data_IF_037825547658
#
_entry.id   IF_037825547658
#
_cell.length_a   1.000
_cell.length_b   1.000
_cell.length_c   1.000
_cell.angle_alpha   90.00
_cell.angle_beta   90.00
_cell.angle_gamma   90.00
#
_symmetry.space_group_name_H-M   'P 1'
#
loop_
_entity.id
_entity.type
_entity.pdbx_description
1 polymer ?
#
# COMPACT_ATOMS: atom_id res chain seq x y z
N UNK A 1 21.64 11.26 5.99
CA UNK A 1 20.47 12.58 5.55
C UNK A 1 20.27 12.51 3.92
N UNK A 2 20.79 11.84 2.81
CA UNK A 2 20.63 11.96 1.48
C UNK A 2 19.93 10.61 1.34
N UNK A 3 19.53 9.58 1.85
CA UNK A 3 18.36 8.16 1.73
C UNK A 3 16.88 8.49 2.18
N UNK A 4 16.54 8.86 2.73
CA UNK A 4 15.55 9.65 3.17
C UNK A 4 14.43 9.58 2.90
N UNK A 5 14.41 11.00 2.04
CA UNK A 5 14.17 11.93 0.89
C UNK A 5 13.58 10.79 -0.72
N UNK A 6 14.56 9.74 -0.59
CA UNK A 6 14.37 8.84 -1.87
C UNK A 6 13.71 8.00 -1.81
N UNK A 7 13.24 7.61 -0.39
CA UNK A 7 12.26 6.63 -0.26
C UNK A 7 10.77 7.01 -0.63
N UNK A 8 10.35 8.18 0.38
CA UNK A 8 9.17 9.00 0.02
C UNK A 8 8.83 8.92 -0.95
N UNK A 9 9.88 9.59 -2.18
CA UNK A 9 9.34 10.11 -3.52
C UNK A 9 9.15 8.99 -4.13
N UNK A 10 9.85 7.54 -3.80
CA UNK A 10 9.55 6.30 -4.64
C UNK A 10 8.36 5.78 -4.09
N UNK A 11 7.67 5.43 -2.93
CA UNK A 11 6.58 5.05 -2.70
C UNK A 11 5.42 6.60 -2.87
N UNK A 12 5.59 7.11 -3.13
CA UNK A 12 4.29 8.28 -3.56
C UNK A 12 4.30 7.73 -5.33
N UNK A 13 4.90 7.05 -6.00
CA UNK A 13 4.45 6.69 -7.20
C UNK A 13 3.56 5.17 -7.27
N UNK A 14 3.74 4.67 -6.04
CA UNK A 14 2.91 3.13 -6.45
C UNK A 14 1.94 3.30 -5.39
N UNK A 15 1.50 4.51 -4.87
CA UNK A 15 0.13 4.53 -4.17
C UNK A 15 -0.67 5.55 -5.32
N UNK A 16 -1.82 4.55 -5.48
CA UNK A 16 -2.82 5.39 -6.02
C UNK A 16 -4.55 5.29 -5.33
N UNK A 17 -5.46 6.40 -6.23
CA UNK A 17 -6.54 5.90 -6.06
C UNK A 17 -7.54 6.07 -7.34
N UNK A 18 -8.43 4.78 -7.94
CA UNK A 18 -9.77 4.77 -8.82
C UNK A 18 -10.67 5.41 -8.49
N UNK A 19 -11.33 6.02 -8.86
CA UNK A 19 -12.81 6.51 -8.80
C UNK A 19 -12.96 6.66 -10.56
N UNK A 20 -14.44 5.78 -10.93
CA UNK A 20 -15.63 6.24 -11.82
C UNK A 20 -14.36 5.98 -13.49
N UNK A 21 -13.67 5.03 -13.53
CA UNK A 21 -12.87 4.07 -14.27
C UNK A 21 -11.85 4.85 -14.80
N UNK A 22 -11.04 5.91 -14.13
CA UNK A 22 -9.76 6.86 -13.37
C UNK A 22 -9.06 6.39 -12.49
N UNK A 23 -7.65 6.31 -12.91
CA UNK A 23 -7.07 5.91 -11.66
C UNK A 23 -5.88 7.67 -11.89
N UNK A 24 -5.85 7.90 -10.18
CA UNK A 24 -4.76 9.05 -9.94
C UNK A 24 -3.93 8.78 -9.32
N UNK A 25 -2.62 8.89 -9.46
CA UNK A 25 -1.45 8.33 -8.58
C UNK A 25 -1.07 9.83 -7.78
N UNK A 26 -0.49 9.20 -6.83
CA UNK A 26 0.04 10.63 -5.37
C UNK A 26 0.63 11.55 -6.17
N UNK A 27 1.89 10.88 -7.34
CA UNK A 27 2.41 11.61 -7.79
C UNK A 27 2.37 11.84 -9.12
N UNK A 28 1.02 12.28 -9.77
CA UNK A 28 0.64 12.06 -10.98
C UNK A 28 0.04 14.23 -11.59
N UNK A 29 0.43 14.66 -9.52
CA UNK A 29 0.70 16.78 -9.94
C UNK A 29 -0.82 17.02 -9.96
N UNK A 30 -1.42 15.87 -9.70
CA UNK A 30 -3.17 16.02 -9.86
C UNK A 30 -3.31 16.40 -8.10
N UNK A 31 -2.39 16.11 -7.10
CA UNK A 31 -2.20 15.85 -5.88
C UNK A 31 -1.92 17.13 -4.67
N UNK A 32 -2.35 17.48 -3.75
CA UNK A 32 -1.75 18.66 -3.60
C UNK A 32 -1.17 17.86 -2.20
N UNK A 33 0.32 17.66 -2.15
CA UNK A 33 0.79 16.95 -1.49
C UNK A 33 1.52 17.99 -0.50
N UNK A 34 1.82 17.90 0.86
CA UNK A 34 1.87 18.51 2.08
C UNK A 34 2.91 17.29 3.07
N UNK A 35 4.49 17.04 3.13
CA UNK A 35 4.90 16.62 4.09
C UNK A 35 4.73 17.05 5.15
N UNK A 36 4.60 16.61 6.08
CA UNK A 36 4.68 16.17 7.93
C UNK A 36 5.74 15.49 8.69
N UNK A 37 6.81 16.30 9.26
CA UNK A 37 7.91 15.66 9.95
C UNK A 37 7.84 16.01 11.42
N UNK A 38 7.22 14.92 12.20
CA UNK A 38 6.93 14.78 13.45
C UNK A 38 8.63 15.33 14.14
N UNK A 39 8.77 16.36 14.46
CA UNK A 39 10.41 16.79 15.10
C UNK A 39 10.61 15.56 16.79
N UNK A 40 12.06 14.61 16.16
CA UNK A 40 12.36 14.01 17.62
C UNK A 40 11.85 12.85 17.10
N UNK A 41 10.54 12.18 15.87
CA UNK A 41 10.24 10.90 16.30
C UNK A 41 10.54 10.39 14.62
N UNK A 42 10.53 9.15 14.89
CA UNK A 42 10.99 8.46 13.96
C UNK A 42 9.52 7.79 13.05
N UNK A 43 8.42 8.54 12.26
CA UNK A 43 7.22 8.51 12.03
C UNK A 43 7.38 9.84 11.48
N UNK A 44 7.03 9.51 10.02
CA UNK A 44 7.09 10.13 8.51
C UNK A 44 5.56 10.10 7.97
N UNK A 45 5.11 11.75 8.32
CA UNK A 45 3.83 11.60 7.50
C UNK A 45 3.33 12.78 6.44
N UNK A 46 2.60 12.05 5.42
CA UNK A 46 2.35 13.01 4.29
C UNK A 46 0.94 12.71 4.19
N UNK A 47 0.19 14.03 3.70
CA UNK A 47 -0.78 14.09 3.53
C UNK A 47 -0.69 14.60 2.27
N UNK A 48 -1.57 13.76 1.31
CA UNK A 48 -1.90 14.44 -0.14
C UNK A 48 -3.78 14.71 -0.28
N UNK A 49 -3.71 15.05 -1.34
CA UNK A 49 -5.13 15.73 -1.12
C UNK A 49 -5.47 15.92 -2.62
N UNK A 50 -6.71 15.67 -3.07
CA UNK A 50 -7.45 15.22 -4.90
C UNK A 50 -8.44 16.59 -4.80
N UNK A 51 -7.88 17.69 -5.29
CA UNK A 51 -8.97 18.99 -5.24
C UNK A 51 -10.43 18.75 -6.14
N UNK A 52 -10.01 17.81 -7.06
CA UNK A 52 -11.16 17.47 -7.89
C UNK A 52 -12.25 16.52 -7.20
N UNK A 53 -11.81 15.02 -6.92
CA UNK A 53 -12.10 14.08 -5.76
C UNK A 53 -12.68 14.48 -4.67
N UNK A 54 -11.97 15.67 -4.01
CA UNK A 54 -12.08 15.80 -2.50
C UNK A 54 -12.07 14.79 -1.53
N UNK A 55 -10.48 13.71 -1.81
CA UNK A 55 -10.21 12.67 -1.37
C UNK A 55 -8.67 13.04 -0.61
N UNK A 56 -8.86 12.82 0.34
CA UNK A 56 -7.39 12.85 1.38
C UNK A 56 -6.82 11.55 1.74
N UNK A 57 -5.61 11.19 1.35
CA UNK A 57 -4.62 10.13 1.96
C UNK A 57 -3.91 10.74 2.94
N UNK A 58 -4.13 10.51 4.11
CA UNK A 58 -2.81 10.36 5.07
C UNK A 58 -1.96 9.01 4.85
N UNK A 59 -0.72 9.40 5.16
CA UNK A 59 -0.12 7.92 5.21
C UNK A 59 0.97 8.54 5.99
N UNK A 60 1.43 7.59 6.75
CA UNK A 60 2.25 7.54 8.05
C UNK A 60 3.34 6.18 7.94
N UNK A 61 4.74 6.22 7.52
CA UNK A 61 5.80 5.52 7.70
C UNK A 61 6.45 5.35 8.93
N UNK A 62 6.27 3.90 9.20
CA UNK A 62 6.63 3.49 10.53
C UNK A 62 7.95 2.62 10.27
N UNK A 63 9.02 3.13 10.59
CA UNK A 63 10.30 2.73 10.75
C UNK A 63 10.60 1.96 11.91
N UNK A 64 10.63 0.71 12.15
CA UNK A 64 10.94 -0.25 13.56
C UNK A 64 12.41 -0.47 13.28
N UNK A 65 13.63 0.13 13.90
CA UNK A 65 14.48 0.19 13.91
C UNK A 65 15.54 -1.08 14.40
N UNK A 66 14.62 -2.27 14.62
CA UNK A 66 14.88 -3.50 14.97
C UNK A 66 14.66 -4.84 13.84
N UNK A 67 14.33 -4.96 13.12
CA UNK A 67 13.61 -5.32 12.02
C UNK A 67 13.82 -4.77 10.98
N UNK A 68 13.82 -5.13 9.23
CA UNK A 68 14.29 -5.06 8.18
C UNK A 68 12.34 -4.77 7.61
N UNK A 69 11.55 -4.53 8.91
CA UNK A 69 9.80 -4.71 8.28
C UNK A 69 9.80 -3.17 8.11
N UNK A 70 8.79 -2.84 6.71
CA UNK A 70 8.40 -1.56 6.41
C UNK A 70 6.69 -1.52 6.73
N UNK A 71 6.26 -0.55 7.58
CA UNK A 71 4.65 -0.30 7.81
C UNK A 71 4.34 1.01 7.21
N UNK A 72 3.18 0.99 6.09
CA UNK A 72 2.35 2.47 6.12
C UNK A 72 1.33 1.86 6.49
N UNK A 73 0.96 2.59 7.70
CA UNK A 73 -0.74 3.21 7.91
C UNK A 73 -1.08 4.46 7.21
N UNK A 74 -2.82 3.81 6.26
CA UNK A 74 -3.07 5.47 5.44
C UNK A 74 -4.54 5.21 6.14
N UNK A 75 -4.62 6.48 5.81
CA UNK A 75 -6.63 7.17 6.38
C UNK A 75 -6.52 7.94 5.08
N UNK A 76 -7.79 7.44 4.60
CA UNK A 76 -8.22 7.77 3.14
C UNK A 76 -9.42 8.20 3.66
N UNK A 77 -9.84 9.81 3.56
CA UNK A 77 -10.72 10.52 3.91
C UNK A 77 -11.42 11.18 2.65
N UNK A 78 -12.75 10.86 2.61
CA UNK A 78 -13.39 11.85 1.49
C UNK A 78 -14.17 13.06 2.70
N UNK A 79 -13.61 13.91 1.79
CA UNK A 79 -14.39 15.10 1.96
C UNK A 79 -15.28 15.59 1.47
N UNK A 80 -16.06 15.39 0.72
CA UNK A 80 -17.15 15.69 0.05
C UNK A 80 -18.17 15.29 0.79
N UNK A 81 -19.37 15.87 0.77
CA UNK A 81 -20.76 15.55 0.53
C UNK A 81 -21.36 14.67 0.07
N UNK A 82 -20.88 13.69 -0.65
CA UNK A 82 -21.38 12.47 -1.58
C UNK A 82 -20.94 11.22 -1.23
N UNK A 83 -21.39 10.56 -1.35
CA UNK A 83 -20.84 9.02 -0.87
C UNK A 83 -19.80 8.90 -2.29
N UNK A 84 -18.78 7.68 -1.86
CA UNK A 84 -17.49 7.48 -2.76
C UNK A 84 -17.34 6.28 -2.41
N UNK A 85 -17.25 5.47 -3.78
CA UNK A 85 -17.47 4.55 -4.34
C UNK A 85 -15.80 4.23 -4.67
N UNK A 86 -14.73 4.06 -4.25
CA UNK A 86 -13.04 3.97 -4.73
C UNK A 86 -12.54 2.77 -4.40
N UNK A 87 -11.16 2.56 -5.24
CA UNK A 87 -10.24 1.55 -4.75
C UNK A 87 -9.30 2.51 -4.78
N UNK A 88 -8.35 1.59 -3.22
CA UNK A 88 -7.13 1.86 -3.28
C UNK A 88 -6.02 0.66 -4.08
N UNK A 89 -4.89 1.55 -4.54
CA UNK A 89 -4.32 0.92 -5.49
C UNK A 89 -2.83 0.90 -4.84
N UNK A 90 -2.23 -0.08 -4.32
CA UNK A 90 -0.39 -0.34 -3.82
C UNK A 90 -0.43 -0.87 -5.35
N UNK A 91 0.65 -0.60 -6.39
CA UNK A 91 1.74 -1.05 -7.30
C UNK A 91 2.82 -0.93 -6.48
N UNK A 92 4.03 -1.98 -6.89
CA UNK A 92 5.18 -2.50 -5.90
C UNK A 92 6.15 -2.95 -7.03
N UNK A 93 6.98 -1.95 -7.18
CA UNK A 93 7.85 -2.02 -7.59
C UNK A 93 9.22 -2.75 -6.77
N UNK A 94 10.03 -3.82 -6.97
CA UNK A 94 11.30 -3.80 -6.55
C UNK A 94 12.21 -3.09 -7.33
N UNK A 95 12.96 -2.82 -6.69
CA UNK A 95 14.81 -2.16 -7.57
C UNK A 95 15.66 -3.28 -8.52
N UNK A 96 16.08 -3.01 -9.20
CA UNK A 96 16.41 -4.21 -10.48
C UNK A 96 17.38 -4.69 -9.93
N UNK A 97 18.34 -4.13 -8.68
CA UNK A 97 19.24 -4.74 -8.32
C UNK A 97 18.87 -5.93 -6.78
N UNK A 98 17.90 -5.95 -6.59
CA UNK A 98 17.20 -7.23 -5.89
C UNK A 98 17.52 -8.28 -6.83
N UNK A 99 17.67 -9.35 -6.20
CA UNK A 99 17.65 -10.83 -7.10
C UNK A 99 16.41 -11.53 -7.13
N UNK A 100 15.27 -10.55 -6.71
CA UNK A 100 14.04 -10.96 -6.76
C UNK A 100 13.68 -12.08 -8.01
N UNK A 101 13.39 -13.27 -8.13
CA UNK A 101 13.64 -14.28 -9.26
C UNK A 101 12.11 -14.62 -9.50
N UNK A 102 11.18 -14.20 -8.45
CA UNK A 102 9.54 -15.09 -8.81
C UNK A 102 9.00 -14.17 -7.78
N UNK A 103 7.89 -13.97 -8.10
CA UNK A 103 6.54 -13.29 -7.28
C UNK A 103 5.39 -14.66 -7.31
N UNK A 104 4.69 -14.47 -6.11
CA UNK A 104 3.84 -15.41 -6.31
C UNK A 104 2.52 -15.01 -4.95
N UNK A 105 1.36 -15.19 -5.63
CA UNK A 105 0.18 -14.60 -5.00
C UNK A 105 -0.28 -15.66 -4.03
N UNK A 106 -0.58 -15.40 -3.22
CA UNK A 106 -1.27 -16.68 -2.26
C UNK A 106 -2.62 -16.17 -1.99
N UNK A 107 -3.56 -16.27 -2.54
CA UNK A 107 -4.78 -15.94 -2.11
C UNK A 107 -5.13 -16.35 -0.72
N UNK A 108 -5.00 -17.39 -0.04
CA UNK A 108 -5.39 -17.57 1.28
C UNK A 108 -4.88 -16.87 2.10
N UNK A 109 -3.63 -16.74 1.91
CA UNK A 109 -2.94 -15.80 2.84
C UNK A 109 -3.46 -14.08 2.69
N UNK A 110 -3.81 -13.86 1.73
CA UNK A 110 -4.16 -12.11 1.10
C UNK A 110 -2.78 -11.48 1.00
N UNK A 111 -1.43 -12.31 0.50
CA UNK A 111 -0.37 -11.72 0.31
C UNK A 111 0.27 -12.24 -1.08
N UNK A 112 1.26 -11.24 -1.04
CA UNK A 112 2.58 -11.48 -2.26
C UNK A 112 3.54 -12.10 -1.54
N UNK A 113 4.10 -12.81 -2.21
CA UNK A 113 5.50 -13.44 -1.92
C UNK A 113 6.40 -12.93 -3.02
N UNK A 114 7.99 -12.84 -2.61
CA UNK A 114 8.74 -12.37 -3.75
C UNK A 114 9.94 -13.09 -3.14
N UNK A 115 10.18 -14.04 -4.04
CA UNK A 115 11.90 -14.76 -4.16
C UNK A 115 12.95 -14.55 -4.41
N UNK A 116 13.69 -14.29 -3.89
CA UNK A 116 14.66 -13.40 -3.82
C UNK A 116 15.92 -14.49 -3.11
N UNK A 117 17.04 -14.57 -4.07
CA UNK A 117 18.59 -15.32 -2.86
C UNK A 117 18.85 -14.37 -2.62
N UNK A 118 19.67 -14.00 -1.07
CA UNK A 118 19.50 -14.73 -0.10
C UNK A 118 17.72 -14.44 0.96
N UNK A 119 17.06 -13.28 0.11
CA UNK A 119 16.07 -12.93 0.86
C UNK A 119 14.38 -12.95 0.43
N UNK A 120 13.85 -13.69 1.07
CA UNK A 120 12.32 -13.20 1.06
C UNK A 120 11.50 -12.40 1.05
N UNK A 121 10.70 -11.69 0.32
CA UNK A 121 9.84 -10.63 0.80
C UNK A 121 8.26 -10.89 0.80
N UNK A 122 7.34 -10.61 2.04
CA UNK A 122 5.94 -10.54 1.99
C UNK A 122 5.35 -9.35 1.82
N UNK A 123 4.59 -9.66 0.73
CA UNK A 123 3.58 -7.79 0.68
C UNK A 123 1.95 -8.14 1.29
N UNK A 124 1.68 -7.45 1.90
CA UNK A 124 0.15 -7.60 2.21
C UNK A 124 -0.15 -6.42 2.99
N UNK A 125 -1.80 -6.46 2.46
CA UNK A 125 -2.45 -5.10 3.17
C UNK A 125 -3.80 -5.72 3.96
N UNK A 126 -4.32 -4.46 5.01
CA UNK A 126 -5.50 -4.68 5.23
C UNK A 126 -6.05 -3.21 5.43
N UNK A 127 -7.41 -3.01 5.21
CA UNK A 127 -8.30 -2.27 5.32
C UNK A 127 -9.61 -2.09 6.16
N UNK A 128 -9.85 -1.32 6.91
CA UNK A 128 -11.21 -1.65 8.61
C UNK A 128 -12.39 -2.03 7.41
N UNK A 129 -13.39 -2.87 7.45
CA UNK A 129 -14.34 -3.11 6.61
C UNK A 129 -14.15 -4.02 5.56
N UNK A 130 -12.75 -3.92 5.04
CA UNK A 130 -12.54 -4.28 3.34
C UNK A 130 -11.55 -5.79 3.73
N UNK A 131 -12.00 -7.04 4.38
CA UNK A 131 -10.77 -7.82 4.39
C UNK A 131 -10.08 -8.55 2.82
N UNK A 132 -10.56 -7.99 1.53
CA UNK A 132 -10.23 -8.90 0.82
C UNK A 132 -9.77 -7.48 -0.47
N UNK A 133 -8.47 -8.09 -0.57
CA UNK A 133 -7.78 -7.29 -2.01
C UNK A 133 -7.83 -7.81 -2.99
N UNK A 134 -7.48 -7.91 -3.96
CA UNK A 134 -7.35 -8.24 -5.46
C UNK A 134 -5.29 -7.98 -5.63
N UNK A 135 -5.30 -9.40 -5.76
CA UNK A 135 -3.88 -9.43 -6.25
C UNK A 135 -3.21 -9.49 -7.49
N UNK A 136 -2.52 -9.24 -7.96
CA UNK A 136 -1.80 -9.66 -8.73
C UNK A 136 0.27 -9.45 -8.79
N UNK A 137 1.00 -10.36 -9.84
CA UNK A 137 2.02 -10.02 -10.11
C UNK A 137 2.51 -10.34 -11.43
N UNK A 138 3.53 -9.07 -11.87
CA UNK A 138 3.03 -8.56 -13.32
C UNK A 138 3.41 -6.84 -13.40
N UNK A 139 3.98 -7.16 -14.68
CA UNK A 139 4.06 -5.34 -14.95
C UNK A 139 2.60 -4.80 -14.68
N UNK A 140 2.90 -3.78 -14.20
CA UNK A 140 1.59 -3.21 -14.07
C UNK A 140 0.79 -2.76 -15.12
N UNK A 141 1.03 -2.19 -16.40
CA UNK A 141 0.63 -2.23 -17.62
C UNK A 141 0.01 -3.43 -18.50
N UNK A 142 0.31 -4.55 -18.04
CA UNK A 142 -0.57 -5.89 -18.35
C UNK A 142 -1.27 -6.02 -17.18
N UNK A 143 -1.36 -5.87 -15.94
CA UNK A 143 -2.15 -6.49 -14.77
C UNK A 143 -3.22 -5.53 -14.35
N UNK A 144 -3.34 -4.34 -14.77
CA UNK A 144 -4.21 -3.24 -14.55
C UNK A 144 -4.67 -2.95 -15.28
N UNK A 145 -6.25 -3.00 -15.18
CA UNK A 145 -7.52 -2.73 -16.24
C UNK A 145 -7.60 -1.21 -15.72
N UNK A 146 -7.63 0.19 -16.13
CA UNK A 146 -7.77 0.99 -15.77
C UNK A 146 -9.36 1.40 -15.94
N UNK A 147 -9.89 0.94 -17.01
CA UNK A 147 -10.67 1.58 -17.16
C UNK A 147 -11.86 0.29 -16.55
N UNK A 148 -12.05 -0.48 -15.84
CA UNK A 148 -12.52 -1.63 -15.57
C UNK A 148 -12.19 -1.00 -13.85
N UNK A 149 -10.97 -0.67 -13.11
CA UNK A 149 -10.49 -0.50 -11.87
C UNK A 149 -10.33 -1.86 -11.56
N UNK A 150 -9.83 -2.88 -12.08
CA UNK A 150 -9.70 -4.24 -11.79
C UNK A 150 -7.98 -4.73 -12.38
N UNK A 151 -7.51 -5.84 -11.37
CA UNK A 151 -6.75 -6.87 -11.97
C UNK A 151 -7.07 -7.53 -12.93
N UNK A 152 -6.57 -7.70 -14.37
CA UNK A 152 -6.84 -8.41 -15.57
C UNK A 152 -5.36 -9.93 -15.36
N UNK A 153 -6.46 -10.63 -15.45
CA UNK A 153 -5.81 -11.96 -15.18
C UNK A 153 -4.66 -12.13 -14.79
N UNK A 154 -4.86 -12.74 -13.22
CA UNK A 154 -3.64 -12.39 -12.41
C UNK A 154 -3.01 -13.65 -12.57
N UNK A 155 -1.95 -14.07 -13.47
CA UNK A 155 -0.47 -14.98 -12.90
C UNK A 155 -0.62 -15.11 -11.32
N UNK A 156 -1.32 -16.28 -10.84
CA UNK A 156 -0.71 -16.46 -9.65
C UNK A 156 0.71 -16.50 -9.32
N UNK A 157 1.77 -16.89 -10.23
CA UNK A 157 3.08 -16.76 -10.39
C UNK A 157 3.99 -16.08 -11.60
N UNK A 158 5.00 -14.89 -11.21
CA UNK A 158 5.35 -14.52 -12.21
C UNK A 158 6.44 -14.04 -12.25
N UNK A 159 7.65 -14.59 -13.09
CA UNK A 159 9.30 -13.39 -12.79
C UNK A 159 8.87 -12.16 -13.47
N UNK A 160 9.37 -11.37 -12.01
CA UNK A 160 9.32 -10.69 -12.03
C UNK A 160 9.35 -9.04 -10.73
N UNK A 161 9.36 -8.35 -10.71
CA UNK A 161 9.80 -7.40 -9.55
C UNK A 161 8.82 -6.49 -9.10
N UNK A 162 7.44 -6.59 -10.05
CA UNK A 162 6.55 -5.77 -9.95
C UNK A 162 4.68 -6.39 -9.63
N UNK A 163 4.38 -5.90 -8.30
CA UNK A 163 3.06 -6.73 -8.07
C UNK A 163 2.02 -5.24 -7.87
N UNK A 164 1.28 -5.80 -7.99
CA UNK A 164 -0.44 -4.79 -7.46
C UNK A 164 -1.03 -5.24 -6.42
N UNK A 165 -1.64 -3.96 -5.36
CA UNK A 165 -2.90 -4.71 -4.25
C UNK A 165 -4.31 -3.46 -5.00
N UNK A 166 -5.35 -3.94 -5.10
CA UNK A 166 -6.43 -3.73 -5.41
C UNK A 166 -7.33 -3.49 -4.15
N UNK A 167 -7.75 -2.69 -3.34
CA UNK A 167 -8.56 -2.54 -2.29
C UNK A 167 -9.66 -2.00 -2.28
N UNK A 168 -11.30 -2.56 -2.56
CA UNK A 168 -12.09 -1.72 -3.15
C UNK A 168 -12.31 -1.00 -1.65
N UNK A 169 -12.49 0.33 -1.60
CA UNK A 169 -13.11 1.22 -0.49
C UNK A 169 -14.38 1.89 -0.99
N UNK A 170 -15.65 1.89 0.35
CA UNK A 170 -16.91 2.39 0.26
C UNK A 170 -17.20 3.61 1.46
N UNK A 171 -17.23 5.33 0.73
CA UNK A 171 -16.79 6.16 1.85
C UNK A 171 -18.08 6.67 1.92
N UNK A 172 -18.33 7.20 3.02
CA UNK A 172 -19.89 8.08 3.12
C UNK A 172 -19.21 9.58 3.32
N UNK A 173 -20.08 10.43 2.98
CA UNK A 173 -19.85 11.55 3.42
C UNK A 173 -19.04 12.12 4.74
N UNK A 174 -17.77 12.51 4.22
CA UNK A 174 -16.63 13.17 5.88
C UNK A 174 -16.20 12.23 6.62
N UNK A 175 -16.48 10.81 5.95
CA UNK A 175 -16.00 9.76 6.06
C UNK A 175 -14.39 9.36 6.16
N UNK A 176 -13.43 8.56 7.26
CA UNK A 176 -12.70 8.15 7.07
C UNK A 176 -12.37 6.72 7.04
N UNK A 177 -12.13 6.56 6.37
CA UNK A 177 -10.98 4.24 6.82
C UNK A 177 -9.58 4.71 6.97
N UNK A 178 -9.14 3.33 8.03
CA UNK A 178 -7.81 3.09 8.00
C UNK A 178 -7.68 1.89 7.24
N UNK A 179 -6.05 1.67 6.78
CA UNK A 179 -5.81 0.71 6.16
C UNK A 179 -4.26 0.57 6.81
N UNK A 180 -3.75 -0.57 6.53
CA UNK A 180 -2.19 -1.01 6.88
C UNK A 180 -1.67 -1.63 5.64
N UNK A 181 -0.69 -1.27 5.45
CA UNK A 181 -0.08 -2.18 4.23
C UNK A 181 1.55 -2.48 4.90
N UNK A 182 2.24 -3.99 4.77
CA UNK A 182 3.28 -4.25 5.28
C UNK A 182 4.23 -5.39 4.40
N UNK A 183 5.57 -4.68 4.57
CA UNK A 183 6.15 -6.07 3.56
C UNK A 183 7.45 -6.36 4.91
N UNK A 184 7.43 -7.69 4.51
CA UNK A 184 8.15 -8.79 6.02
C UNK A 184 9.64 -8.76 4.78
N UNK A 185 10.55 -8.79 4.97
CA UNK A 185 12.05 -9.59 4.80
C UNK A 185 12.30 -10.51 5.83
N UNK A 186 12.80 -11.43 5.24
CA UNK A 186 13.09 -12.97 6.33
C UNK A 186 14.05 -13.72 4.84
N UNK A 187 14.54 -15.04 5.60
CA UNK A 187 15.30 -16.25 4.74
C UNK A 187 14.74 -17.04 4.28
N UNK A 188 13.70 -17.02 5.22
CA UNK A 188 12.53 -18.51 4.42
C UNK A 188 10.85 -17.45 4.91
N UNK A 189 9.94 -18.34 4.07
CA UNK A 189 9.05 -18.26 3.77
C UNK A 189 8.19 -18.47 5.27
N UNK A 190 8.60 -19.72 6.12
CA UNK A 190 7.74 -19.76 7.59
C UNK A 190 8.31 -18.19 8.19
N UNK A 191 9.31 -17.78 7.84
CA UNK A 191 9.52 -16.56 8.80
C UNK A 191 9.27 -15.35 8.06
N UNK A 192 8.77 -15.02 7.36
CA UNK A 192 7.57 -14.15 6.82
C UNK A 192 6.38 -14.18 6.90
N UNK A 193 5.88 -15.64 7.18
CA UNK A 193 4.35 -15.52 7.63
C UNK A 193 3.98 -15.54 9.10
N UNK A 194 5.05 -16.22 9.46
CA UNK A 194 4.94 -15.81 11.10
C UNK A 194 5.00 -14.38 11.53
N UNK A 195 5.83 -13.99 10.80
CA UNK A 195 5.45 -11.94 11.13
C UNK A 195 3.83 -11.89 10.23
N UNK A 196 3.49 -11.93 9.38
CA UNK A 196 2.59 -11.62 8.62
C UNK A 196 1.14 -11.91 10.07
N UNK A 197 1.30 -13.14 10.34
CA UNK A 197 0.18 -13.85 11.63
C UNK A 197 -0.27 -12.93 12.74
N UNK A 198 1.14 -12.32 13.16
CA UNK A 198 1.27 -11.53 14.15
C UNK A 198 0.63 -10.07 14.18
N UNK A 199 -0.15 -9.68 12.63
CA UNK A 199 -0.12 -8.46 12.63
C UNK A 199 -1.42 -7.74 13.37
N UNK A 200 -1.55 -6.81 13.60
CA UNK A 200 -2.40 -6.43 14.31
C UNK A 200 -4.03 -6.00 13.13
N UNK A 201 -5.22 -6.53 13.41
CA UNK A 201 -5.84 -6.09 12.37
C UNK A 201 -6.65 -5.11 12.51
N UNK A 202 -7.06 -4.55 11.12
CA UNK A 202 -7.66 -3.35 10.98
C UNK A 202 -8.84 -2.88 11.79
N UNK A 203 -9.25 -3.62 12.67
CA UNK A 203 -10.58 -3.00 13.44
C UNK A 203 -9.81 -2.57 14.31
N UNK A 204 -8.44 -2.36 15.05
CA UNK A 204 -7.66 -1.76 16.08
C UNK A 204 -6.60 -0.62 15.61
N UNK A 205 -6.83 -0.61 13.98
CA UNK A 205 -5.89 0.33 13.63
C UNK A 205 -5.96 1.84 13.99
N UNK A 206 -7.23 2.09 13.60
CA UNK A 206 -8.47 3.33 14.35
C UNK A 206 -7.53 4.02 15.34
N UNK A 207 -7.52 3.38 16.47
CA UNK A 207 -7.26 3.40 18.14
C UNK A 207 -5.74 3.71 18.09
N UNK A 208 -5.17 2.83 17.79
CA UNK A 208 -3.70 2.73 17.25
C UNK A 208 -2.99 4.30 16.55
N UNK A 209 -3.46 4.52 15.81
CA UNK A 209 -3.13 5.39 14.95
C UNK A 209 -3.61 6.97 15.37
N UNK A 210 -4.99 6.55 16.17
CA UNK A 210 -5.26 8.10 16.85
C UNK A 210 -4.15 8.43 18.02
N UNK A 211 -3.52 7.30 18.32
CA UNK A 211 -2.77 7.82 19.49
C UNK A 211 -1.07 7.95 19.46
N UNK A 212 -0.96 7.78 17.95
CA UNK A 212 0.21 7.72 16.91
C UNK A 212 0.18 9.51 16.55
N UNK A 213 -1.00 9.92 16.39
CA UNK A 213 -0.71 11.51 15.71
C UNK A 213 -1.54 12.56 17.18
#
# INVERSE_FOLDING_TARGET
MFAFQKNERQLLKNVGIWIDGTSSWLNDGQWDISPKQIRGGTLSIMVAYHPKWKIQVTMLEEQKKTDSSIFYTFIVKNQSNDKKDMKFLMHHQKMESASTKVAFVSPLKQAIIHYGEPIISLLAADFFKEKESQLAVGKKEKIWCNSKGMLAVSPLCQEGLESMMVTKLTLLPLQEVYGRVWEFHGQSEEEVLAKHELQIGSEELEQVTKQML
#
